data_IF_565359990337
#
_entry.id   IF_565359990337
#
_cell.length_a   1.000
_cell.length_b   1.000
_cell.length_c   1.000
_cell.angle_alpha   90.00
_cell.angle_beta   90.00
_cell.angle_gamma   90.00
#
_symmetry.space_group_name_H-M   'P 1'
#
loop_
_entity.id
_entity.type
_entity.pdbx_description
1 polymer ?
#
# COMPACT_ATOMS: atom_id res chain seq x y z
N UNK A 1 -3.79 9.61 14.53
CA UNK A 1 -2.58 9.26 13.71
C UNK A 1 -2.27 10.68 13.09
N UNK A 2 -0.91 11.07 11.93
CA UNK A 2 0.02 11.85 11.44
C UNK A 2 0.22 11.25 9.92
N UNK A 3 -0.53 11.36 9.27
CA UNK A 3 0.36 10.62 7.90
C UNK A 3 0.58 11.47 6.98
N UNK A 4 2.08 10.82 7.01
CA UNK A 4 2.72 11.74 5.36
C UNK A 4 2.93 10.48 4.53
N UNK A 5 2.44 11.01 2.99
CA UNK A 5 2.67 10.37 2.22
C UNK A 5 4.21 10.57 1.85
N UNK A 6 4.84 9.63 1.23
CA UNK A 6 6.37 9.94 0.74
C UNK A 6 6.40 10.38 -0.59
N UNK A 7 6.09 9.29 -0.76
CA UNK A 7 6.00 8.67 -2.48
C UNK A 7 4.63 7.59 -2.87
N UNK A 8 4.30 8.08 -3.98
CA UNK A 8 3.52 6.93 -4.94
C UNK A 8 4.28 6.75 -6.59
N UNK A 9 3.75 5.34 -6.12
CA UNK A 9 4.79 4.74 -7.56
C UNK A 9 3.43 3.96 -8.45
N UNK A 10 3.48 4.52 -9.64
CA UNK A 10 2.90 3.51 -10.66
C UNK A 10 1.40 4.15 -10.69
N UNK A 11 1.11 4.64 -11.50
CA UNK A 11 -1.06 4.26 -12.26
C UNK A 11 -0.02 3.85 -13.88
N UNK A 12 0.91 4.21 -14.29
CA UNK A 12 1.84 3.72 -15.72
C UNK A 12 2.55 2.74 -15.27
N UNK A 13 3.03 2.16 -14.34
CA UNK A 13 4.32 0.95 -14.07
C UNK A 13 3.96 -0.32 -13.46
N UNK A 14 3.36 -1.00 -14.25
CA UNK A 14 2.52 -2.32 -14.06
C UNK A 14 2.62 -3.26 -12.20
N UNK A 15 2.76 -2.47 -11.37
CA UNK A 15 2.09 -2.07 -10.07
C UNK A 15 2.57 -1.17 -9.17
N UNK A 16 1.86 -0.83 -8.55
CA UNK A 16 1.47 0.60 -7.65
C UNK A 16 2.34 0.49 -6.38
N UNK A 17 2.95 1.35 -5.73
CA UNK A 17 3.79 1.23 -4.90
C UNK A 17 3.66 2.27 -3.97
N UNK A 18 3.17 2.03 -2.39
CA UNK A 18 2.87 4.21 -1.59
C UNK A 18 3.83 3.64 -0.56
N UNK A 19 5.09 4.67 -0.41
CA UNK A 19 5.78 5.08 0.64
C UNK A 19 5.13 5.99 1.83
N UNK A 20 5.29 5.67 2.73
CA UNK A 20 4.31 6.48 3.75
C UNK A 20 4.86 6.60 5.32
N UNK A 21 5.24 7.62 5.94
CA UNK A 21 4.70 7.41 7.64
C UNK A 21 3.77 8.38 8.06
N UNK A 22 2.91 7.22 9.22
CA UNK A 22 2.29 7.55 10.20
C UNK A 22 2.74 7.19 11.91
N UNK A 23 2.55 8.38 12.10
CA UNK A 23 3.29 8.73 13.62
C UNK A 23 4.50 8.45 13.61
N UNK A 24 5.40 8.39 12.61
CA UNK A 24 6.45 8.36 12.30
C UNK A 24 7.17 7.16 12.17
N UNK A 25 6.43 6.16 12.33
CA UNK A 25 6.81 4.71 11.57
C UNK A 25 6.10 4.40 10.29
N UNK A 26 7.46 3.93 9.49
CA UNK A 26 7.12 3.80 7.96
C UNK A 26 6.44 2.69 7.75
N UNK A 27 6.22 3.03 6.93
CA UNK A 27 4.26 2.21 5.76
C UNK A 27 4.21 2.26 4.55
N UNK A 28 4.81 0.93 3.79
CA UNK A 28 5.09 0.24 2.36
C UNK A 28 4.17 -0.35 2.54
N UNK A 29 3.09 -0.37 0.96
CA UNK A 29 2.96 -1.13 -0.27
C UNK A 29 3.59 -1.50 -1.57
N UNK A 30 3.64 -2.47 -1.81
CA UNK A 30 4.57 -2.86 -3.26
C UNK A 30 4.14 -3.98 -3.94
N UNK A 31 4.63 -4.11 -4.85
CA UNK A 31 4.72 -4.64 -6.05
C UNK A 31 4.39 -6.50 -6.25
N UNK A 32 4.51 -7.07 -4.75
CA UNK A 32 3.78 -8.23 -4.38
C UNK A 32 2.78 -8.60 -3.52
N UNK A 33 2.68 -7.05 -3.48
CA UNK A 33 0.89 -7.38 -2.89
C UNK A 33 0.43 -7.44 -1.63
N UNK A 34 2.16 -6.86 -0.48
CA UNK A 34 1.60 -6.67 0.60
C UNK A 34 1.74 -6.28 1.42
N UNK A 35 1.45 -5.37 2.33
CA UNK A 35 1.42 -4.40 3.47
C UNK A 35 2.65 -4.37 4.25
N UNK A 36 3.71 -3.53 4.26
CA UNK A 36 4.74 -4.02 5.30
C UNK A 36 4.51 -2.15 6.09
N UNK A 37 4.78 -2.76 7.70
CA UNK A 37 4.34 -1.44 8.81
C UNK A 37 5.94 -1.79 9.95
N UNK A 38 6.74 -0.60 9.93
CA UNK A 38 7.65 -1.18 11.10
C UNK A 38 7.44 -1.06 12.35
N UNK A 39 5.80 -1.16 12.64
CA UNK A 39 5.01 -1.65 14.40
C UNK A 39 5.62 -2.37 14.88
N UNK A 40 6.15 -2.63 16.21
CA UNK A 40 6.59 -3.75 16.56
C UNK A 40 5.32 -4.88 17.15
N UNK A 41 4.02 -4.53 16.66
CA UNK A 41 2.90 -5.30 16.67
C UNK A 41 2.53 -6.34 15.53
N UNK A 42 2.78 -7.75 15.91
CA UNK A 42 2.51 -9.13 15.15
C UNK A 42 2.57 -8.82 13.55
N UNK A 43 3.51 -9.00 12.89
CA UNK A 43 3.42 -9.39 11.00
C UNK A 43 2.00 -9.98 10.72
N UNK A 44 1.53 -10.93 11.80
CA UNK A 44 0.65 -11.84 11.72
C UNK A 44 -0.57 -11.54 11.69
N UNK A 45 -0.65 -10.43 11.81
CA UNK A 45 -2.22 -9.57 11.92
C UNK A 45 -2.51 -8.40 10.78
N UNK A 46 -2.98 -9.45 9.78
CA UNK A 46 -3.55 -8.17 8.64
C UNK A 46 -4.14 -6.79 9.32
N UNK A 47 -4.37 -6.39 10.55
CA UNK A 47 -5.13 -5.26 10.71
C UNK A 47 -4.00 -4.39 11.82
N UNK A 48 -2.74 -4.27 11.50
CA UNK A 48 -2.42 -3.19 11.58
C UNK A 48 -2.89 -1.33 11.40
N UNK A 49 -3.50 -1.13 12.60
CA UNK A 49 -4.14 0.37 12.77
C UNK A 49 -2.96 1.56 11.40
N UNK A 50 -1.84 1.17 11.91
CA UNK A 50 -1.21 2.22 10.45
C UNK A 50 -1.56 1.84 8.57
N UNK A 51 -1.72 0.67 8.85
CA UNK A 51 -1.59 -0.02 7.21
C UNK A 51 -3.04 0.60 7.02
N UNK A 52 -4.62 0.45 7.63
CA UNK A 52 -5.33 1.09 7.72
C UNK A 52 -5.85 2.45 7.26
N UNK A 53 -5.46 2.73 8.78
CA UNK A 53 -5.24 4.76 8.30
C UNK A 53 -4.47 4.83 6.63
N UNK A 54 -3.65 4.51 6.13
CA UNK A 54 -2.98 4.59 4.63
C UNK A 54 -4.32 3.67 3.92
N UNK A 55 -4.65 2.58 4.15
CA UNK A 55 -5.62 1.88 2.80
C UNK A 55 -6.71 3.17 2.80
N UNK A 56 -7.37 3.21 3.79
CA UNK A 56 -8.57 4.31 3.80
C UNK A 56 -8.56 5.50 3.49
N UNK A 57 -7.21 6.11 2.71
CA UNK A 57 -6.96 7.17 1.72
C UNK A 57 -6.44 6.95 0.54
N UNK A 58 -6.37 5.50 0.72
CA UNK A 58 -6.26 5.42 -1.39
C UNK A 58 -7.26 4.90 -1.64
N UNK A 59 -7.36 5.32 -3.13
CA UNK A 59 -8.31 5.03 -3.81
C UNK A 59 -8.03 3.29 -4.43
N UNK A 60 -9.16 2.21 -5.05
CA UNK A 60 -9.29 1.32 -5.09
C UNK A 60 -7.84 0.62 -6.30
N UNK A 61 -8.32 1.74 -7.71
CA UNK A 61 -7.62 1.15 -8.05
C UNK A 61 -5.62 1.54 -8.21
N UNK A 62 -5.51 2.28 -6.66
CA UNK A 62 -4.18 2.19 -6.63
C UNK A 62 -3.97 0.49 -5.46
N UNK A 63 -4.48 0.07 -5.19
CA UNK A 63 -4.45 -0.96 -4.32
C UNK A 63 -5.07 -1.75 -5.18
N UNK A 64 -5.36 -2.68 -6.24
CA UNK A 64 -6.35 -3.20 -7.19
C UNK A 64 -4.89 -3.47 -8.33
N UNK A 65 -4.56 -4.25 -8.53
CA UNK A 65 -4.00 -4.96 -9.39
C UNK A 65 -4.63 -4.41 -10.80
N UNK A 66 -3.89 -3.77 -11.35
CA UNK A 66 -4.82 -3.86 -13.15
C UNK A 66 -4.88 -5.43 -13.48
N UNK A 67 -5.56 -6.23 -13.57
CA UNK A 67 -5.38 -7.33 -13.96
C UNK A 67 -5.92 -6.95 -15.86
N UNK A 68 -4.75 -7.12 -16.61
CA UNK A 68 -4.55 -7.35 -18.06
C UNK A 68 -5.78 -7.81 -18.57
N UNK A 69 -6.92 -7.45 -18.65
CA UNK A 69 -7.82 -8.71 -19.62
C UNK A 69 -6.66 -9.24 -20.77
N UNK A 70 -6.56 -10.86 -20.28
CA UNK A 70 -6.01 -11.36 -21.42
C UNK A 70 -6.75 -11.01 -22.73
N UNK A 71 -6.22 -10.55 -23.93
CA UNK A 71 -6.63 -10.10 -25.04
C UNK A 71 -6.49 -11.65 -25.81
N UNK A 72 -7.57 -12.48 -25.72
CA UNK A 72 -7.16 -13.56 -26.39
C UNK A 72 -7.77 -12.98 -27.94
N UNK A 73 -5.78 -12.95 -28.73
CA UNK A 73 -6.33 -12.80 -30.10
C UNK A 73 -6.60 -13.89 -31.11
#
# INVERSE_FOLDING_TARGET
MKIKIIRVLGIRSKGAAILATVDGLLVNWGGHRAWDCQCLTDLDEFECKHIEAIRDLMDDRVLTPIQRRAIVL
#
